data_IF_662369187365
#
_entry.id   IF_662369187365
#
_cell.length_a   1.000
_cell.length_b   1.000
_cell.length_c   1.000
_cell.angle_alpha   90.00
_cell.angle_beta   90.00
_cell.angle_gamma   90.00
#
_symmetry.space_group_name_H-M   'P 1'
#
loop_
_entity.id
_entity.type
_entity.pdbx_description
1 polymer ?
#
# COMPACT_ATOMS: atom_id res chain seq x y z
N UNK A 1 -15.87 3.29 -0.31
CA UNK A 1 -16.47 5.08 -0.59
C UNK A 1 -15.06 6.02 0.22
N UNK A 2 -14.41 5.32 1.60
CA UNK A 2 -12.87 5.58 2.07
C UNK A 2 -12.01 6.00 1.17
N UNK A 3 -11.62 4.56 0.10
CA UNK A 3 -10.63 4.53 -0.86
C UNK A 3 -10.82 5.56 -1.61
N UNK A 4 -11.65 6.16 -2.09
CA UNK A 4 -12.37 6.95 -3.13
C UNK A 4 -12.08 8.44 -2.84
N UNK A 5 -12.37 8.88 -1.55
CA UNK A 5 -12.17 9.92 -0.63
C UNK A 5 -10.83 9.87 -0.73
N UNK A 6 -9.49 8.91 -0.23
CA UNK A 6 -8.68 8.70 -0.12
C UNK A 6 -7.52 9.37 -1.54
N UNK A 7 -8.35 8.41 -2.45
CA UNK A 7 -7.43 8.62 -3.76
C UNK A 7 -8.21 10.35 -4.29
N UNK A 8 -9.42 11.10 -4.06
CA UNK A 8 -9.53 12.34 -4.22
C UNK A 8 -8.78 13.59 -3.42
N UNK A 9 -8.34 12.96 -2.39
CA UNK A 9 -7.55 14.07 -1.38
C UNK A 9 -6.43 14.12 -1.75
N UNK A 10 -5.47 12.38 -1.54
CA UNK A 10 -4.33 12.45 -2.28
C UNK A 10 -3.86 13.00 -3.64
N UNK A 11 -4.84 13.09 -4.41
CA UNK A 11 -4.50 13.31 -5.78
C UNK A 11 -4.79 15.39 -6.18
N UNK A 12 -5.66 15.75 -4.94
CA UNK A 12 -6.04 17.07 -4.78
C UNK A 12 -5.22 17.97 -3.77
N UNK A 13 -3.81 17.41 -3.27
CA UNK A 13 -3.10 17.93 -2.62
C UNK A 13 -3.26 19.08 -1.33
N UNK A 14 -4.68 19.99 -1.75
CA UNK A 14 -4.92 20.55 -0.48
C UNK A 14 -6.11 20.29 -0.42
N UNK A 15 -6.41 19.92 1.81
CA UNK A 15 -7.19 20.01 2.21
C UNK A 15 -8.52 20.44 1.27
N UNK A 16 -9.37 19.51 1.37
CA UNK A 16 -11.12 19.52 1.22
C UNK A 16 -12.06 19.59 2.39
N UNK A 17 -12.86 20.22 2.51
CA UNK A 17 -14.02 20.21 3.15
C UNK A 17 -14.74 18.63 3.25
N UNK A 18 -15.34 18.11 3.63
CA UNK A 18 -17.05 17.22 3.82
C UNK A 18 -17.79 17.63 2.64
N UNK A 19 -18.11 18.87 2.52
CA UNK A 19 -18.69 19.12 1.33
C UNK A 19 -18.09 18.89 0.25
N UNK A 20 -17.16 19.54 -0.71
CA UNK A 20 -16.02 19.04 -1.05
C UNK A 20 -15.57 18.11 -1.80
N UNK A 21 -15.55 17.13 -0.45
CA UNK A 21 -15.38 15.57 -1.16
C UNK A 21 -16.64 15.10 -1.48
N UNK A 22 -17.72 15.15 -0.87
CA UNK A 22 -19.24 15.05 -1.53
C UNK A 22 -19.04 15.80 -2.97
N UNK A 23 -18.96 16.74 -3.03
CA UNK A 23 -19.59 16.81 -4.68
C UNK A 23 -18.12 16.78 -5.66
N UNK A 24 -17.05 16.46 -5.32
CA UNK A 24 -16.12 15.57 -6.41
C UNK A 24 -16.76 14.42 -6.78
N UNK A 25 -16.85 13.27 -5.57
CA UNK A 25 -17.19 11.88 -5.78
C UNK A 25 -18.82 11.59 -5.77
N UNK A 26 -19.74 12.88 -6.11
CA UNK A 26 -21.01 12.90 -6.95
C UNK A 26 -21.74 11.71 -5.57
N UNK A 27 -21.13 11.92 -4.12
CA UNK A 27 -22.05 11.14 -3.23
C UNK A 27 -21.92 11.85 -2.13
N UNK A 28 -23.12 11.01 -1.36
CA UNK A 28 -22.87 12.16 0.62
C UNK A 28 -21.80 11.43 1.19
N UNK A 29 -21.44 11.48 1.74
CA UNK A 29 -20.15 11.37 3.16
C UNK A 29 -21.04 11.67 4.33
N UNK A 30 -21.32 10.23 5.15
CA UNK A 30 -22.05 10.06 6.19
C UNK A 30 -20.84 10.07 7.21
N UNK A 31 -21.40 10.35 8.62
CA UNK A 31 -20.80 10.42 9.81
C UNK A 31 -19.95 8.86 9.40
N UNK A 32 -20.50 8.00 10.09
CA UNK A 32 -19.32 6.66 10.07
C UNK A 32 -18.30 6.90 9.03
N UNK A 33 -18.60 7.12 7.54
CA UNK A 33 -17.25 7.81 7.01
C UNK A 33 -16.48 8.92 7.52
N UNK A 34 -16.80 9.74 8.47
CA UNK A 34 -16.14 10.02 8.77
C UNK A 34 -14.83 10.03 9.78
N UNK A 35 -16.13 8.99 10.56
CA UNK A 35 -15.52 8.06 11.87
C UNK A 35 -14.56 7.19 11.53
N UNK A 36 -14.71 6.69 10.23
CA UNK A 36 -13.57 5.77 9.42
C UNK A 36 -12.80 6.54 8.98
N UNK A 37 -12.72 7.77 8.39
CA UNK A 37 -11.28 8.87 8.29
C UNK A 37 -10.84 9.31 9.82
N UNK A 38 -11.60 9.47 10.51
CA UNK A 38 -10.70 10.07 11.68
C UNK A 38 -9.52 8.65 12.31
N UNK A 39 -10.24 7.93 11.75
CA UNK A 39 -9.25 6.19 12.49
C UNK A 39 -8.96 5.33 11.48
N UNK A 40 -8.29 6.73 10.01
CA UNK A 40 -7.73 5.92 9.20
C UNK A 40 -6.69 6.79 9.06
N UNK A 41 -5.37 6.46 9.15
CA UNK A 41 -4.21 7.19 8.85
C UNK A 41 -3.75 7.40 7.90
N UNK A 42 -4.16 7.38 7.00
CA UNK A 42 -4.10 7.86 5.42
C UNK A 42 -4.58 9.42 5.35
N UNK A 43 -5.73 9.45 6.43
CA UNK A 43 -6.50 11.17 6.58
C UNK A 43 -5.84 11.84 7.91
N UNK A 44 -5.32 12.90 7.61
CA UNK A 44 -5.50 13.94 8.26
C UNK A 44 -6.58 14.92 8.35
N UNK A 45 -7.07 14.83 9.43
CA UNK A 45 -8.30 15.87 10.00
C UNK A 45 -7.53 16.98 10.18
N UNK A 46 -7.94 18.66 10.17
CA UNK A 46 -7.69 19.61 9.99
C UNK A 46 -8.60 20.93 10.20
N UNK A 47 -8.31 21.47 10.88
CA UNK A 47 -9.49 22.85 11.02
C UNK A 47 -10.37 22.80 10.22
N UNK A 48 -11.63 23.78 10.56
CA UNK A 48 -12.44 23.79 9.60
C UNK A 48 -12.76 22.67 8.68
N UNK A 49 -12.93 21.28 9.55
CA UNK A 49 -13.36 20.06 8.81
C UNK A 49 -13.09 19.61 7.62
N UNK A 50 -11.59 20.47 7.76
CA UNK A 50 -10.64 19.94 6.42
C UNK A 50 -10.09 18.71 6.50
N UNK A 51 -10.24 18.04 5.28
CA UNK A 51 -9.27 16.48 5.40
C UNK A 51 -8.42 16.53 4.43
N UNK A 52 -6.76 16.33 4.72
CA UNK A 52 -5.83 16.10 3.76
C UNK A 52 -5.74 14.49 3.84
N UNK A 53 -5.12 14.18 2.60
CA UNK A 53 -4.60 12.85 2.68
C UNK A 53 -3.06 13.23 3.48
N UNK A 54 -2.46 12.14 4.30
CA UNK A 54 -1.40 12.18 4.82
C UNK A 54 0.03 12.59 3.70
N UNK A 55 0.62 13.57 4.13
CA UNK A 55 1.70 14.21 3.44
C UNK A 55 2.86 12.63 2.94
N UNK A 56 3.57 12.85 1.83
CA UNK A 56 4.30 11.93 1.46
C UNK A 56 5.67 11.91 2.21
N UNK A 57 5.84 13.40 2.80
CA UNK A 57 7.13 13.67 3.48
C UNK A 57 6.64 13.14 5.16
N UNK A 58 5.81 12.93 5.90
CA UNK A 58 5.16 12.43 7.14
C UNK A 58 5.11 11.10 7.23
N UNK A 59 5.19 9.86 5.79
CA UNK A 59 5.21 9.15 6.07
C UNK A 59 6.08 8.56 6.00
N UNK A 60 7.23 9.14 4.71
CA UNK A 60 8.47 7.50 4.60
C UNK A 60 10.06 8.49 4.45
N UNK A 61 10.92 7.88 4.82
CA UNK A 61 12.43 8.66 4.33
C UNK A 61 12.38 8.73 2.90
N UNK A 62 12.97 9.63 2.52
CA UNK A 62 12.99 9.23 0.47
C UNK A 62 14.42 8.52 0.50
N UNK A 63 14.23 7.63 0.20
CA UNK A 63 15.55 6.80 0.08
C UNK A 63 15.65 6.53 -1.60
N UNK A 64 16.60 6.09 -1.60
CA UNK A 64 16.58 5.51 -3.09
C UNK A 64 16.09 4.01 -3.60
N UNK A 65 15.79 3.55 -3.98
CA UNK A 65 14.69 2.41 -4.51
C UNK A 65 15.82 1.21 -4.06
N UNK A 66 17.22 0.79 -4.25
CA UNK A 66 18.00 0.23 -4.18
C UNK A 66 18.05 0.40 -2.49
N UNK A 67 18.41 1.60 -1.66
CA UNK A 67 18.54 1.49 0.17
C UNK A 67 17.27 1.13 1.00
N UNK A 68 16.12 1.47 0.07
CA UNK A 68 14.96 1.06 0.41
C UNK A 68 14.84 -0.04 1.24
N UNK A 69 14.52 -0.59 2.14
CA UNK A 69 13.32 -1.98 2.38
C UNK A 69 11.95 -1.71 2.52
N UNK A 70 12.09 -3.36 1.47
CA UNK A 70 10.56 -3.58 1.77
C UNK A 70 10.10 -4.75 1.89
N UNK A 71 9.18 -4.71 2.60
CA UNK A 71 8.49 -6.18 2.89
C UNK A 71 7.23 -6.43 2.41
N UNK A 72 7.42 -7.51 1.24
CA UNK A 72 6.50 -7.96 0.44
C UNK A 72 5.90 -9.01 1.06
N UNK A 73 4.72 -8.70 1.03
CA UNK A 73 3.46 -9.17 1.90
C UNK A 73 2.27 -10.14 1.18
N UNK A 74 1.36 -11.05 1.21
CA UNK A 74 0.71 -11.54 1.14
C UNK A 74 -0.22 -12.48 2.43
N UNK A 75 -1.16 -12.75 2.27
CA UNK A 75 -2.55 -13.31 3.00
C UNK A 75 -3.35 -13.91 2.59
N UNK A 76 -3.67 -14.98 3.16
CA UNK A 76 -5.28 -15.89 2.69
C UNK A 76 -6.08 -15.29 4.22
N UNK A 77 -7.34 -15.51 3.44
CA UNK A 77 -8.34 -15.09 4.87
C UNK A 77 -9.48 -16.07 4.30
N UNK A 78 -10.48 -16.41 5.32
CA UNK A 78 -11.34 -17.33 5.34
C UNK A 78 -12.80 -16.33 4.54
N UNK A 79 -12.55 -15.73 3.76
CA UNK A 79 -13.70 -14.58 2.75
C UNK A 79 -12.70 -13.05 2.69
N UNK A 80 -13.15 -12.17 1.90
CA UNK A 80 -13.01 -10.96 1.34
C UNK A 80 -13.56 -9.52 2.31
N UNK A 81 -14.49 -9.62 3.12
CA UNK A 81 -14.90 -9.29 4.05
C UNK A 81 -13.60 -8.58 5.49
N UNK A 82 -13.38 -7.55 5.14
CA UNK A 82 -12.29 -6.93 6.36
C UNK A 82 -13.05 -6.71 7.59
N UNK A 83 -12.52 -7.15 8.55
CA UNK A 83 -13.00 -6.74 10.27
C UNK A 83 -14.25 -7.74 10.19
N UNK A 84 -15.20 -8.55 8.96
CA UNK A 84 -15.59 -9.70 9.32
C UNK A 84 -15.09 -10.92 9.22
N UNK A 85 -14.24 -11.23 8.06
CA UNK A 85 -13.35 -12.72 7.69
C UNK A 85 -11.98 -12.45 8.75
N UNK A 86 -11.29 -13.71 8.58
CA UNK A 86 -10.14 -13.60 9.80
C UNK A 86 -8.65 -14.02 8.40
N UNK A 87 -7.90 -13.63 9.27
CA UNK A 87 -5.96 -14.20 8.31
C UNK A 87 -5.88 -15.57 8.24
N UNK A 88 -5.69 -16.26 7.45
CA UNK A 88 -5.68 -17.82 7.74
C UNK A 88 -4.20 -18.32 7.39
N UNK A 89 -3.21 -17.41 6.93
CA UNK A 89 -2.01 -17.33 6.37
C UNK A 89 -1.32 -16.33 6.26
N UNK A 90 -0.16 -15.81 6.60
CA UNK A 90 0.33 -14.24 6.29
C UNK A 90 1.73 -15.18 6.10
N UNK A 91 2.31 -14.45 5.30
CA UNK A 91 3.92 -14.30 4.69
C UNK A 91 4.26 -13.69 4.66
N UNK A 92 5.61 -13.23 4.74
CA UNK A 92 6.05 -12.22 4.14
C UNK A 92 7.45 -12.40 3.92
N UNK A 93 8.32 -11.46 3.20
CA UNK A 93 9.72 -11.22 2.67
C UNK A 93 10.31 -9.81 2.47
N UNK A 94 11.41 -10.07 3.37
CA UNK A 94 12.11 -8.38 3.92
C UNK A 94 13.07 -8.00 2.96
N UNK A 95 13.47 -7.18 2.49
CA UNK A 95 14.23 -7.55 0.96
C UNK A 95 14.79 -5.45 1.10
N UNK A 96 15.89 -5.76 0.79
CA UNK A 96 17.12 -4.20 0.51
C UNK A 96 17.90 -4.39 -1.00
N UNK A 97 17.22 -3.37 -1.65
CA UNK A 97 17.77 -3.85 -3.43
C UNK A 97 17.38 -5.56 -3.28
N UNK A 98 18.17 -5.96 -4.00
CA UNK A 98 18.53 -7.45 -4.21
C UNK A 98 18.12 -8.97 -2.73
N UNK A 99 19.46 -7.91 -1.96
CA UNK A 99 19.42 -9.04 -1.13
C UNK A 99 18.07 -9.24 0.24
N UNK A 100 17.84 -10.57 0.31
CA UNK A 100 17.09 -10.65 1.06
C UNK A 100 17.41 -10.48 2.66
N UNK A 101 16.58 -9.67 3.03
CA UNK A 101 16.86 -9.81 4.93
C UNK A 101 16.35 -10.24 5.35
N UNK A 102 15.15 -11.20 5.25
CA UNK A 102 14.92 -12.23 5.78
C UNK A 102 13.18 -12.88 5.77
N UNK A 103 12.79 -13.76 6.12
CA UNK A 103 11.51 -14.68 5.82
C UNK A 103 10.22 -14.75 6.81
N UNK A 104 8.87 -14.11 6.71
CA UNK A 104 8.11 -14.11 7.91
C UNK A 104 6.78 -15.64 7.26
N UNK A 105 6.75 -16.75 7.86
CA UNK A 105 5.39 -17.39 7.48
C UNK A 105 4.52 -17.81 8.73
N UNK A 106 3.07 -17.53 8.64
CA UNK A 106 2.85 -18.18 9.68
C UNK A 106 1.57 -18.77 9.02
N UNK A 107 1.18 -20.02 9.63
CA UNK A 107 -0.61 -20.12 9.16
C UNK A 107 -1.36 -19.73 10.37
N UNK A 108 -2.54 -19.61 10.20
CA UNK A 108 -3.02 -18.65 11.51
C UNK A 108 -4.91 -19.28 11.84
N UNK A 109 -4.58 -19.54 13.02
CA UNK A 109 -5.94 -20.18 13.77
C UNK A 109 -7.47 -19.64 13.37
N UNK A 110 -7.70 -19.39 12.65
CA UNK A 110 -9.27 -17.63 12.90
C UNK A 110 -10.36 -18.24 14.01
N UNK A 111 -10.39 -18.97 14.60
CA UNK A 111 -10.98 -19.47 15.76
C UNK A 111 -12.77 -19.57 15.01
N UNK A 112 -12.67 -19.84 14.02
CA UNK A 112 -13.89 -20.58 13.21
C UNK A 112 -14.07 -21.45 11.78
N UNK A 113 -15.07 -21.73 11.55
CA UNK A 113 -14.87 -22.83 10.63
C UNK A 113 -14.48 -21.94 8.95
N UNK A 114 -13.39 -22.51 8.16
CA UNK A 114 -13.17 -22.47 6.82
C UNK A 114 -14.08 -22.73 6.16
N UNK A 115 -14.76 -22.22 5.27
CA UNK A 115 -15.76 -23.03 4.20
C UNK A 115 -14.84 -23.97 3.22
N UNK A 116 -15.91 -24.36 2.75
CA UNK A 116 -15.27 -25.50 1.30
C UNK A 116 -14.55 -24.73 0.20
N UNK A 117 -15.13 -23.53 0.32
CA UNK A 117 -15.29 -22.78 -1.36
C UNK A 117 -13.56 -22.06 -1.26
N UNK A 118 -13.07 -21.54 0.10
CA UNK A 118 -12.15 -20.99 1.06
C UNK A 118 -10.98 -22.21 0.51
N UNK A 119 -11.42 -23.47 1.41
CA UNK A 119 -10.31 -24.36 0.95
C UNK A 119 -9.97 -24.85 -0.25
N UNK A 120 -10.49 -24.48 -0.98
CA UNK A 120 -10.35 -24.97 -2.26
C UNK A 120 -9.61 -23.84 -3.27
N UNK A 121 -9.77 -22.35 -2.84
CA UNK A 121 -9.23 -21.45 -3.62
C UNK A 121 -7.84 -21.37 -2.90
N UNK A 122 -7.65 -21.47 -1.16
CA UNK A 122 -6.27 -21.36 -1.01
C UNK A 122 -5.42 -22.42 -0.10
N UNK A 123 -6.44 -23.64 -0.85
CA UNK A 123 -5.60 -25.10 -0.36
C UNK A 123 -5.45 -25.07 1.30
N UNK A 124 -5.84 -24.81 2.15
CA UNK A 124 -6.21 -24.42 3.66
C UNK A 124 -6.83 -25.17 4.06
N UNK A 125 -6.98 -26.26 4.91
CA UNK A 125 -8.22 -26.64 5.51
C UNK A 125 -8.08 -26.35 7.32
N UNK A 126 -9.75 -26.67 7.47
CA UNK A 126 -9.57 -26.39 9.32
C UNK A 126 -8.67 -27.50 10.01
N UNK A 127 -7.79 -28.61 9.22
CA UNK A 127 -6.98 -29.05 10.39
C UNK A 127 -5.92 -28.47 9.83
N UNK A 128 -5.53 -27.75 8.78
CA UNK A 128 -4.17 -27.03 8.62
C UNK A 128 -3.87 -26.37 9.91
N UNK A 129 -5.10 -25.41 10.36
CA UNK A 129 -5.25 -24.31 11.03
C UNK A 129 -5.22 -24.63 12.62
N UNK A 130 -6.01 -26.22 13.11
CA UNK A 130 -6.69 -26.05 13.79
C UNK A 130 -5.42 -25.95 15.33
N UNK A 131 -4.17 -26.33 14.70
CA UNK A 131 -3.12 -26.43 15.96
C UNK A 131 -2.32 -25.16 15.64
N UNK A 132 -2.87 -24.24 14.64
CA UNK A 132 -1.74 -23.19 14.54
C UNK A 132 -1.67 -21.74 15.68
N UNK A 133 -1.10 -21.18 15.67
CA UNK A 133 -0.65 -19.78 16.42
C UNK A 133 -2.32 -19.17 15.71
N UNK A 134 -3.06 -18.23 17.18
CA UNK A 134 -4.08 -17.37 17.14
C UNK A 134 -3.09 -15.56 16.48
N UNK A 135 -3.82 -15.36 15.71
CA UNK A 135 -3.39 -13.70 15.16
C UNK A 135 -2.76 -12.90 16.63
N UNK A 136 -3.40 -13.10 17.77
CA UNK A 136 -3.43 -12.30 18.93
C UNK A 136 -1.53 -12.67 19.32
N UNK A 137 -1.11 -13.98 18.57
CA UNK A 137 0.89 -14.46 18.93
C UNK A 137 1.57 -13.92 17.72
N UNK A 138 0.63 -13.93 16.30
CA UNK A 138 1.35 -14.09 15.20
C UNK A 138 1.62 -12.40 14.49
N UNK A 139 0.68 -11.53 14.58
CA UNK A 139 0.14 -9.96 14.11
C UNK A 139 1.45 -9.22 15.12
N UNK A 140 2.33 -9.35 16.84
CA UNK A 140 2.74 -8.56 17.26
C UNK A 140 4.57 -9.25 16.46
N UNK A 141 4.55 -10.52 16.45
CA UNK A 141 6.10 -10.91 15.41
C UNK A 141 5.60 -10.13 14.34
N UNK A 142 4.56 -10.79 13.64
CA UNK A 142 4.78 -9.46 11.91
C UNK A 142 4.68 -8.18 12.29
N UNK A 143 4.42 -7.65 12.91
CA UNK A 143 4.74 -6.04 12.84
C UNK A 143 6.26 -5.74 13.42
N UNK A 144 6.66 -6.84 13.94
CA UNK A 144 8.25 -6.61 14.50
C UNK A 144 9.29 -6.65 13.84
N UNK A 145 8.29 -7.86 12.82
CA UNK A 145 9.05 -8.19 11.27
C UNK A 145 9.10 -7.14 10.43
N UNK A 146 8.43 -6.49 10.26
CA UNK A 146 8.02 -5.28 9.23
C UNK A 146 8.54 -4.30 9.45
N UNK A 147 9.13 -4.22 10.91
CA UNK A 147 9.75 -2.33 11.43
C UNK A 147 9.94 -1.24 10.63
N UNK A 148 10.57 -0.89 9.96
CA UNK A 148 10.14 0.38 9.93
C UNK A 148 10.56 -0.03 7.59
N UNK A 149 10.01 -1.27 7.25
CA UNK A 149 9.85 -1.65 5.83
C UNK A 149 9.16 -1.02 5.27
N UNK A 150 9.17 -0.39 3.90
CA UNK A 150 7.92 -0.24 3.44
C UNK A 150 6.89 -1.13 2.87
N UNK A 151 5.70 -1.51 3.34
CA UNK A 151 4.65 -2.67 2.77
C UNK A 151 4.47 -2.54 1.49
N UNK A 152 4.51 -3.90 1.11
CA UNK A 152 4.12 -4.16 -0.88
C UNK A 152 3.81 -5.42 -0.69
N UNK A 153 2.67 -5.73 -1.61
CA UNK A 153 1.68 -6.68 -1.81
C UNK A 153 1.53 -6.31 -3.13
N UNK A 154 0.86 -7.84 -3.94
CA UNK A 154 0.28 -7.91 -5.11
C UNK A 154 -1.14 -7.92 -4.72
N UNK A 155 -1.43 -6.74 -5.67
CA UNK A 155 -3.22 -5.98 -5.22
C UNK A 155 -3.09 -5.25 -3.38
N UNK A 156 -2.11 -4.74 -3.10
CA UNK A 156 -1.80 -4.04 -1.64
C UNK A 156 -2.94 -3.75 -0.76
N UNK A 157 -3.83 -3.18 -1.62
CA UNK A 157 -5.18 -2.58 -0.61
C UNK A 157 -6.19 -4.02 0.05
N UNK A 158 -5.85 -5.20 -0.68
CA UNK A 158 -6.35 -6.01 0.28
C UNK A 158 -5.74 -6.43 1.59
N UNK A 159 -4.50 -6.66 1.42
CA UNK A 159 -3.67 -7.19 2.42
C UNK A 159 -3.50 -6.39 3.12
N UNK A 160 -3.00 -5.09 3.07
CA UNK A 160 -2.78 -3.93 3.92
C UNK A 160 -3.77 -3.38 4.83
N UNK A 161 -5.32 -3.68 4.32
CA UNK A 161 -6.31 -3.63 5.12
C UNK A 161 -6.90 -4.45 6.20
N UNK A 162 -6.82 -5.38 5.51
CA UNK A 162 -6.73 -6.67 6.50
C UNK A 162 -6.13 -6.73 7.59
N UNK A 163 -4.80 -6.79 7.37
CA UNK A 163 -3.98 -6.33 8.06
C UNK A 163 -4.25 -5.56 9.44
N UNK A 164 -4.68 -3.93 8.76
CA UNK A 164 -4.67 -3.16 9.85
C UNK A 164 -5.96 -3.15 10.56
N UNK A 165 -6.87 -4.29 9.73
CA UNK A 165 -8.24 -4.26 10.77
C UNK A 165 -7.88 -5.09 11.86
N UNK A 166 -6.86 -6.08 11.53
CA UNK A 166 -6.58 -6.93 12.62
C UNK A 166 -5.84 -6.18 13.48
N UNK A 167 -4.82 -5.75 13.51
CA UNK A 167 -4.07 -4.35 14.45
C UNK A 167 -4.92 -3.39 15.11
N UNK A 168 -5.92 -3.48 14.35
CA UNK A 168 -7.07 -2.53 14.97
C UNK A 168 -7.68 -3.10 16.19
N UNK A 169 -8.47 -4.21 15.52
CA UNK A 169 -8.91 -5.15 16.73
C UNK A 169 -8.11 -5.80 17.75
N UNK A 170 -6.77 -5.73 17.88
CA UNK A 170 -5.70 -5.55 18.71
C UNK A 170 -5.16 -5.01 19.58
N UNK A 171 -5.93 -3.82 19.40
CA UNK A 171 -5.67 -2.33 19.88
C UNK A 171 -4.06 -2.42 19.54
N UNK A 172 -3.27 -2.57 18.43
CA UNK A 172 -1.70 -2.84 18.69
C UNK A 172 -1.71 -1.60 17.92
N UNK A 173 0.03 -0.80 17.88
CA UNK A 173 0.40 0.37 17.36
C UNK A 173 0.88 0.05 16.16
N UNK A 174 0.08 1.00 15.08
CA UNK A 174 0.06 0.75 13.63
C UNK A 174 1.13 0.70 12.88
N UNK A 175 1.82 0.01 11.62
CA UNK A 175 2.70 0.41 11.12
C UNK A 175 3.35 1.17 11.02
N UNK A 176 4.65 1.89 10.87
CA UNK A 176 5.11 3.51 10.67
C UNK A 176 4.86 3.99 9.32
N UNK A 177 5.12 3.20 8.56
CA UNK A 177 4.92 3.54 6.89
C UNK A 177 4.10 3.51 6.52
N UNK A 178 2.99 3.74 6.06
CA UNK A 178 0.90 3.73 5.59
C UNK A 178 1.23 3.63 4.42
N UNK A 179 2.06 3.91 3.03
CA UNK A 179 1.98 4.13 2.24
C UNK A 179 2.19 2.77 1.96
N UNK A 180 1.06 1.62 1.15
CA UNK A 180 1.61 0.61 0.62
C UNK A 180 1.95 1.02 -0.64
N UNK A 181 2.95 0.03 -1.10
CA UNK A 181 3.32 -0.49 -2.91
C UNK A 181 2.48 -1.32 -3.32
N UNK A 182 2.16 -1.32 -4.32
CA UNK A 182 0.67 -2.21 -4.90
C UNK A 182 1.39 -2.68 -6.27
N UNK A 183 2.15 -3.35 -6.78
CA UNK A 183 2.42 -4.02 -7.96
C UNK A 183 1.79 -4.93 -8.45
N UNK A 184 0.34 -4.80 -8.49
CA UNK A 184 -0.54 -4.60 -9.00
C UNK A 184 -0.49 -3.43 -9.98
N UNK A 185 -0.91 -2.09 -9.37
CA UNK A 185 -0.70 -0.81 -9.46
C UNK A 185 0.04 -0.43 -10.90
N UNK A 186 1.56 -1.32 -10.25
CA UNK A 186 2.55 -0.68 -11.14
C UNK A 186 2.65 -1.30 -12.59
N UNK A 187 2.30 -3.33 -12.20
CA UNK A 187 2.26 -3.81 -14.03
C UNK A 187 1.41 -3.14 -14.68
N UNK A 188 0.19 -2.44 -14.16
CA UNK A 188 -1.16 -1.85 -15.17
C UNK A 188 0.21 -0.88 -15.92
N UNK A 189 0.70 -0.07 -15.29
CA UNK A 189 1.39 0.96 -16.05
C UNK A 189 2.44 0.57 -17.02
N UNK A 190 3.08 -0.07 -16.31
CA UNK A 190 4.72 -0.50 -17.29
C UNK A 190 4.15 -1.50 -18.14
N UNK A 191 3.14 -1.95 -18.00
CA UNK A 191 2.82 -3.26 -18.95
C UNK A 191 1.24 -2.79 -19.50
N UNK A 192 1.15 -2.29 -20.22
CA UNK A 192 0.13 -1.41 -20.32
C UNK A 192 -1.11 -2.68 -21.58
N UNK A 193 0.05 -3.29 -22.60
CA UNK A 193 -0.76 -4.47 -23.18
C UNK A 193 -0.89 -5.59 -22.58
N UNK A 194 -0.71 -5.81 -21.69
CA UNK A 194 -0.96 -7.07 -20.84
C UNK A 194 -2.15 -7.65 -19.99
N UNK A 195 -3.22 -8.44 -21.04
CA UNK A 195 -4.26 -8.43 -20.61
C UNK A 195 -4.69 -9.37 -19.41
N UNK A 196 -3.98 -9.49 -18.92
CA UNK A 196 -4.23 -9.91 -16.88
C UNK A 196 -3.05 -9.59 -16.37
N UNK A 197 -2.82 -8.97 -15.51
CA UNK A 197 -1.96 -8.87 -14.65
C UNK A 197 -1.83 -9.42 -13.33
N UNK A 198 -2.80 -10.07 -13.02
CA UNK A 198 -2.66 -11.22 -11.62
C UNK A 198 -1.46 -11.77 -11.56
N UNK A 199 -0.85 -12.21 -10.29
CA UNK A 199 0.25 -13.18 -10.00
C UNK A 199 0.31 -14.12 -11.36
N UNK A 200 -0.36 -15.00 -11.87
CA UNK A 200 -0.57 -15.83 -12.70
C UNK A 200 -0.32 -15.69 -14.13
N UNK A 201 -0.77 -14.57 -14.64
CA UNK A 201 -0.72 -13.55 -15.75
C UNK A 201 0.97 -13.07 -16.21
N UNK A 202 1.46 -12.55 -14.70
CA UNK A 202 2.87 -11.64 -14.77
C UNK A 202 3.79 -13.26 -14.18
N UNK A 203 3.39 -13.97 -13.88
CA UNK A 203 4.44 -15.40 -13.80
C UNK A 203 4.51 -15.54 -15.47
N UNK A 204 3.25 -15.81 -16.18
CA UNK A 204 3.67 -15.96 -17.28
C UNK A 204 4.06 -15.06 -18.35
N UNK A 205 4.09 -14.07 -18.06
CA UNK A 205 4.62 -12.97 -18.89
C UNK A 205 6.04 -12.73 -19.06
N UNK A 206 6.88 -13.29 -17.50
CA UNK A 206 7.94 -12.93 -16.94
C UNK A 206 8.65 -14.54 -17.23
N UNK A 207 7.80 -15.51 -17.34
CA UNK A 207 8.48 -16.98 -17.17
C UNK A 207 8.87 -17.29 -16.10
N UNK A 208 8.40 -16.54 -14.94
CA UNK A 208 8.68 -17.42 -13.62
C UNK A 208 7.39 -18.41 -13.10
N UNK A 209 8.36 -19.55 -12.89
CA UNK A 209 7.68 -20.55 -12.35
C UNK A 209 7.41 -20.44 -11.19
N UNK A 210 6.00 -20.90 -10.46
CA UNK A 210 5.67 -20.70 -8.77
C UNK A 210 5.95 -22.13 -8.28
N UNK A 211 6.10 -23.16 -7.54
CA UNK A 211 5.28 -23.65 -7.07
C UNK A 211 4.46 -23.77 -5.82
N UNK A 212 3.72 -24.90 -5.96
CA UNK A 212 2.90 -24.45 -4.90
C UNK A 212 1.60 -23.32 -5.08
N UNK A 213 1.36 -23.13 -6.23
CA UNK A 213 0.72 -21.81 -6.11
C UNK A 213 -0.61 -22.27 -5.23
N UNK A 214 -1.48 -21.15 -4.26
CA UNK A 214 -2.61 -21.29 -3.38
C UNK A 214 -1.90 -21.38 -1.98
N UNK A 215 -0.73 -21.33 -2.00
CA UNK A 215 0.09 -20.42 -0.03
C UNK A 215 0.38 -19.24 -0.77
N UNK A 216 0.82 -18.70 0.68
CA UNK A 216 0.79 -17.19 0.83
C UNK A 216 2.55 -16.86 0.13
N UNK A 217 3.38 -17.51 0.71
CA UNK A 217 4.55 -17.52 0.59
C UNK A 217 4.43 -17.80 -0.94
N UNK A 218 4.53 -18.50 -1.53
CA UNK A 218 5.16 -18.62 -3.46
C UNK A 218 4.55 -17.38 -3.91
N UNK A 219 3.34 -16.26 -3.61
CA UNK A 219 2.83 -15.16 -4.39
C UNK A 219 3.68 -14.44 -3.62
N UNK A 220 4.03 -14.55 -2.66
CA UNK A 220 5.45 -13.66 -1.81
C UNK A 220 6.62 -13.18 -3.01
N UNK A 221 6.93 -14.46 -3.18
CA UNK A 221 8.42 -14.87 -3.75
C UNK A 221 8.07 -14.31 -5.43
N UNK A 222 6.97 -14.82 -6.11
CA UNK A 222 6.41 -14.35 -7.19
C UNK A 222 6.35 -12.76 -7.27
N UNK A 223 5.50 -11.95 -6.49
CA UNK A 223 5.60 -10.52 -6.07
C UNK A 223 7.28 -9.39 -6.15
N UNK A 224 7.54 -10.38 -5.35
CA UNK A 224 9.03 -9.96 -5.07
C UNK A 224 10.21 -10.20 -6.37
N UNK A 225 9.65 -11.44 -6.98
CA UNK A 225 10.34 -11.06 -8.66
C UNK A 225 9.62 -10.25 -9.15
N UNK A 226 8.55 -9.78 -9.68
CA UNK A 226 7.93 -8.63 -10.20
C UNK A 226 8.35 -7.32 -9.51
N UNK A 227 8.43 -7.46 -8.36
CA UNK A 227 8.92 -6.20 -8.07
C UNK A 227 10.66 -5.71 -8.32
N UNK A 228 11.48 -6.60 -8.31
CA UNK A 228 12.93 -6.52 -8.90
C UNK A 228 12.52 -6.36 -10.30
N UNK A 229 11.97 -7.07 -11.22
CA UNK A 229 11.77 -6.37 -12.53
C UNK A 229 10.77 -5.11 -12.83
N UNK A 230 10.09 -4.90 -12.05
CA UNK A 230 9.81 -2.96 -12.36
C UNK A 230 10.67 -2.15 -11.66
N UNK A 231 11.30 -2.80 -10.66
CA UNK A 231 12.35 -1.60 -10.11
C UNK A 231 13.66 -1.24 -11.39
N UNK A 232 13.94 -2.07 -11.94
CA UNK A 232 14.78 -2.15 -13.22
C UNK A 232 14.11 -1.46 -14.03
N UNK A 233 13.05 -1.38 -14.67
CA UNK A 233 12.43 -0.70 -15.89
C UNK A 233 11.86 0.87 -14.89
N UNK A 234 12.12 1.03 -13.75
CA UNK A 234 11.25 2.40 -13.17
C UNK A 234 12.75 2.94 -13.55
N UNK A 235 13.89 2.11 -13.13
CA UNK A 235 15.17 3.17 -13.08
C UNK A 235 15.87 3.50 -14.23
N UNK A 236 15.32 2.98 -15.49
CA UNK A 236 15.66 3.20 -16.81
C UNK A 236 14.51 4.53 -17.35
N UNK A 237 13.41 4.67 -16.89
CA UNK A 237 12.72 6.00 -16.35
C UNK A 237 13.17 6.63 -16.09
N UNK A 238 14.14 6.95 -14.65
CA UNK A 238 14.28 8.33 -14.19
C UNK A 238 13.85 7.98 -13.00
N UNK A 239 12.79 6.94 -12.53
CA UNK A 239 12.41 6.72 -10.64
C UNK A 239 13.01 6.12 -10.26
N UNK A 240 13.58 6.52 -9.08
CA UNK A 240 14.85 5.77 -8.90
C UNK A 240 14.49 5.82 -7.60
N UNK A 241 13.92 7.05 -6.68
CA UNK A 241 13.66 6.89 -5.36
C UNK A 241 11.99 6.86 -4.95
N UNK A 242 12.12 6.68 -3.61
CA UNK A 242 10.61 5.87 -2.73
C UNK A 242 9.49 6.80 -3.46
N UNK A 243 9.65 8.53 -3.14
CA UNK A 243 8.86 9.30 -3.12
C UNK A 243 8.44 9.43 -5.02
N UNK A 244 9.20 9.11 -5.79
CA UNK A 244 8.67 9.01 -7.18
C UNK A 244 7.53 7.72 -7.72
N UNK A 245 8.40 6.30 -7.21
CA UNK A 245 7.89 5.51 -7.13
C UNK A 245 6.52 5.52 -6.29
N UNK A 246 6.12 6.00 -5.41
CA UNK A 246 4.47 6.01 -5.07
C UNK A 246 3.99 6.88 -5.66
N UNK A 247 4.52 8.19 -6.13
CA UNK A 247 3.67 8.82 -7.28
C UNK A 247 3.46 8.49 -8.68
N UNK A 248 4.20 7.27 -9.02
CA UNK A 248 4.58 6.73 -10.15
C UNK A 248 2.53 5.59 -9.89
N UNK A 249 3.10 4.92 -8.78
CA UNK A 249 1.74 3.77 -8.79
C UNK A 249 0.47 4.41 -9.07
N UNK A 250 0.54 5.41 -8.16
CA UNK A 250 -0.74 6.65 -8.09
C UNK A 250 -1.39 7.30 -9.10
N UNK A 251 -0.97 7.72 -9.84
CA UNK A 251 -1.15 8.47 -11.15
C UNK A 251 -2.21 9.66 -10.74
N UNK A 252 -1.38 10.90 -10.82
CA UNK A 252 -2.44 12.17 -11.62
C UNK A 252 -1.31 13.27 -11.78
N UNK A 253 -0.67 13.16 -12.16
CA UNK A 253 0.00 14.62 -12.66
C UNK A 253 0.85 13.87 -13.84
N UNK A 254 0.86 15.23 -15.05
CA UNK A 254 1.59 14.83 -16.14
C UNK A 254 3.16 15.59 -15.57
N UNK A 255 4.38 15.42 -16.35
CA UNK A 255 5.28 15.84 -17.20
C UNK A 255 5.11 17.68 -16.91
N UNK A 256 4.20 18.16 -17.47
CA UNK A 256 3.46 19.94 -17.68
C UNK A 256 3.29 20.18 -16.33
N UNK A 257 2.72 19.13 -15.20
CA UNK A 257 2.33 19.59 -14.12
C UNK A 257 3.28 20.02 -13.04
N UNK A 258 4.49 18.72 -13.22
CA UNK A 258 5.56 18.75 -12.24
C UNK A 258 5.88 20.27 -12.68
N UNK A 259 6.58 20.69 -14.49
CA UNK A 259 7.13 21.73 -14.69
C UNK A 259 6.80 22.84 -14.14
N UNK A 260 5.28 22.99 -14.45
CA UNK A 260 4.67 24.16 -14.08
C UNK A 260 4.21 24.36 -12.02
N UNK A 261 4.53 22.88 -11.70
CA UNK A 261 5.02 23.60 -10.09
C UNK A 261 6.49 24.21 -9.88
N UNK A 262 7.40 23.68 -10.67
CA UNK A 262 8.74 23.87 -10.54
C UNK A 262 8.98 25.75 -11.17
N UNK A 263 8.28 26.02 -11.83
CA UNK A 263 8.12 27.50 -12.15
C UNK A 263 7.44 27.94 -11.14
N UNK A 264 6.56 28.10 -10.58
CA UNK A 264 5.81 28.41 -9.46
C UNK A 264 6.37 28.64 -8.38
N UNK A 265 7.22 27.33 -8.05
CA UNK A 265 8.43 27.78 -7.11
C UNK A 265 9.39 28.38 -7.39
N UNK A 266 10.28 28.51 -8.41
CA UNK A 266 10.88 29.62 -9.00
C UNK A 266 10.77 31.05 -8.69
N UNK A 267 9.58 31.59 -8.93
CA UNK A 267 8.21 33.06 -9.18
C UNK A 267 8.66 33.20 -7.45
N UNK A 268 8.02 32.21 -6.79
CA UNK A 268 7.66 32.75 -5.36
C UNK A 268 9.11 32.95 -4.40
N UNK A 269 10.48 32.23 -4.98
CA UNK A 269 11.51 32.73 -4.70
C UNK A 269 12.48 33.49 -4.75
N UNK A 270 11.97 34.26 -6.29
CA UNK A 270 12.44 35.45 -6.68
C UNK A 270 11.34 36.53 -5.89
N UNK A 271 10.31 36.44 -6.08
CA UNK A 271 9.64 37.67 -5.06
C UNK A 271 9.34 37.35 -3.46
N UNK A 272 9.95 36.73 -3.30
CA UNK A 272 10.59 36.73 -1.87
C UNK A 272 11.90 36.99 -1.88
N UNK A 273 13.09 37.17 -2.59
CA UNK A 273 14.24 37.60 -2.74
C UNK A 273 14.11 39.04 -3.32
N UNK A 274 13.14 39.58 -3.86
CA UNK A 274 13.50 41.28 -4.08
C UNK A 274 13.23 41.76 -2.97
N UNK A 275 14.34 42.33 -3.05
CA UNK A 275 14.78 43.44 -1.50
C UNK A 275 13.65 44.59 -1.70
N UNK A 276 12.72 44.89 -0.60
CA UNK A 276 11.96 46.30 0.13
C UNK A 276 13.00 47.43 -1.22
N UNK A 277 12.75 47.73 -1.92
CA UNK A 277 13.31 49.10 -2.27
C UNK A 277 12.18 50.14 -1.48
N UNK A 278 12.34 50.64 -0.72
CA UNK A 278 11.65 51.93 0.33
C UNK A 278 12.67 51.90 1.46
N UNK A 279 13.60 52.43 1.00
CA UNK A 279 14.03 53.35 2.39
C UNK A 279 14.12 55.00 1.31
N UNK A 280 13.69 55.75 2.16
CA UNK A 280 14.04 57.31 2.47
C UNK A 280 12.07 57.57 2.32
#
# INVERSE_FOLDING_TARGET
>A
MIDSIFQLLFRHEKPLTQNQIAKFLGLKVKEETLEQMGQDPRFCALPQEQWAATALEDLIEDLPLTETSFVITDIETTGSIRGTDRIIDLAAVKIKGDKELGRFEALVNPHRRISRHITQLTGISNQDVETAPLIEEVMPQFLEFVGDAVFVAHNAPFDFYFIQAEIKRLGLEPMKKRVPICTFAIAKKLLPELKACGVTGLSKHFGYESEDRHRAMPDVLATRYFLGEFIKELEEKGITRLHQLIQFQKDGLSREQIQKRIKRQESKRRQTRAPSAKGA
#
